data_IF_395095704763
#
_entry.id   IF_395095704763
#
_cell.length_a   1.000
_cell.length_b   1.000
_cell.length_c   1.000
_cell.angle_alpha   90.00
_cell.angle_beta   90.00
_cell.angle_gamma   90.00
#
_symmetry.space_group_name_H-M   'P 1'
#
loop_
_entity.id
_entity.type
_entity.pdbx_description
1 polymer ?
#
# COMPACT_ATOMS: atom_id res chain seq x y z
N UNK A 1 -10.34 11.39 2.47
CA UNK A 1 -10.24 11.71 1.43
C UNK A 1 -10.15 13.10 1.05
N UNK A 2 -9.53 13.58 0.80
CA UNK A 2 -9.63 15.37 0.83
C UNK A 2 -9.53 15.64 -1.23
N UNK A 3 -10.55 15.64 -1.55
CA UNK A 3 -11.28 16.28 -2.62
C UNK A 3 -10.52 17.76 -3.06
N UNK A 4 -9.43 17.53 -3.96
CA UNK A 4 -8.98 18.88 -4.01
C UNK A 4 -9.75 19.52 -5.69
N UNK A 5 -10.99 20.03 -5.28
CA UNK A 5 -11.31 21.16 -6.61
C UNK A 5 -11.16 22.17 -6.20
N UNK A 6 -10.19 22.99 -7.10
CA UNK A 6 -10.06 24.13 -7.42
C UNK A 6 -10.63 24.50 -8.52
N UNK A 7 -11.53 25.73 -8.52
CA UNK A 7 -12.28 25.74 -9.67
C UNK A 7 -11.53 27.06 -10.70
N UNK A 8 -10.63 26.99 -10.89
CA UNK A 8 -9.63 27.61 -11.85
C UNK A 8 -9.56 27.02 -13.12
N UNK A 9 -10.07 25.51 -13.87
CA UNK A 9 -8.80 24.61 -14.60
C UNK A 9 -10.19 25.21 -15.76
N UNK A 10 -10.64 26.57 -15.80
CA UNK A 10 -10.72 26.93 -17.56
C UNK A 10 -9.97 27.40 -18.38
N UNK A 11 -9.91 26.62 -19.31
CA UNK A 11 -8.88 27.22 -20.80
C UNK A 11 -7.01 27.10 -20.11
N UNK A 12 -6.77 26.34 -20.22
CA UNK A 12 -5.03 26.02 -19.93
C UNK A 12 -5.32 25.45 -21.40
N UNK A 13 -4.04 25.13 -22.44
CA UNK A 13 -4.31 24.78 -23.48
C UNK A 13 -3.46 23.40 -23.45
N UNK A 14 -4.44 22.31 -24.57
CA UNK A 14 -3.78 20.71 -23.93
C UNK A 14 -1.90 20.87 -24.22
N UNK A 15 -1.12 20.98 -23.39
CA UNK A 15 0.09 20.77 -23.14
C UNK A 15 0.71 19.34 -23.51
N UNK A 16 1.10 19.47 -24.61
CA UNK A 16 1.78 17.40 -24.61
C UNK A 16 2.33 17.08 -23.39
N UNK A 17 2.34 16.33 -22.78
CA UNK A 17 3.16 15.93 -21.38
C UNK A 17 4.66 15.29 -21.91
N UNK A 18 4.66 14.94 -23.22
CA UNK A 18 5.70 14.44 -23.98
C UNK A 18 7.32 15.51 -24.28
N UNK A 19 6.86 16.53 -23.82
CA UNK A 19 7.55 18.15 -24.15
C UNK A 19 8.02 18.90 -23.80
N UNK A 20 7.27 18.19 -22.29
CA UNK A 20 7.46 19.12 -20.82
C UNK A 20 7.99 18.00 -19.30
N UNK A 21 9.15 17.48 -19.53
CA UNK A 21 9.37 16.52 -18.30
C UNK A 21 9.10 16.96 -16.94
N UNK A 22 8.97 19.14 -17.30
CA UNK A 22 8.91 19.35 -16.05
C UNK A 22 7.45 19.85 -15.26
N UNK A 23 6.83 19.12 -16.37
CA UNK A 23 4.83 18.60 -15.95
C UNK A 23 4.45 17.85 -15.02
N UNK A 24 5.75 17.36 -13.63
CA UNK A 24 5.66 16.39 -12.75
C UNK A 24 4.20 17.30 -11.84
N UNK A 25 3.54 17.17 -11.49
CA UNK A 25 2.77 17.69 -10.87
C UNK A 25 1.81 17.16 -9.43
N UNK A 26 2.81 16.26 -9.33
CA UNK A 26 2.98 15.47 -7.69
C UNK A 26 3.97 15.19 -7.53
N UNK A 27 3.43 16.28 -6.08
CA UNK A 27 5.63 16.81 -5.14
C UNK A 27 5.96 15.36 -4.72
N UNK A 28 6.83 15.24 -4.66
CA UNK A 28 7.82 14.26 -2.92
C UNK A 28 7.38 14.30 -2.33
N UNK A 29 7.31 15.42 -1.72
CA UNK A 29 7.03 16.05 -0.07
C UNK A 29 6.71 17.10 0.03
N UNK A 30 5.54 16.89 0.73
CA UNK A 30 4.49 18.10 1.14
C UNK A 30 4.86 18.39 2.80
N UNK A 31 4.60 19.71 3.14
CA UNK A 31 4.41 20.31 3.98
C UNK A 31 3.26 21.03 4.53
N UNK A 32 1.93 20.64 5.35
CA UNK A 32 1.27 20.56 5.89
C UNK A 32 1.07 21.39 7.19
N UNK A 33 0.35 22.41 7.43
CA UNK A 33 0.30 23.63 8.06
C UNK A 33 -0.88 23.82 8.45
N UNK A 34 -1.44 23.43 9.94
CA UNK A 34 -2.94 23.48 10.02
C UNK A 34 -2.87 25.04 11.19
N UNK A 35 -3.50 26.24 10.31
CA UNK A 35 -3.77 27.39 11.03
C UNK A 35 -4.75 27.28 12.44
N UNK A 36 -4.22 27.87 13.03
CA UNK A 36 -5.25 28.98 14.51
C UNK A 36 -6.68 28.70 13.95
N UNK A 37 -7.38 29.41 12.38
CA UNK A 37 -8.42 29.12 12.53
C UNK A 37 -9.28 27.95 11.84
N UNK A 38 -7.97 26.61 11.73
CA UNK A 38 -8.68 25.65 11.36
C UNK A 38 -8.36 25.25 10.05
N UNK A 39 -7.82 26.58 8.81
CA UNK A 39 -7.52 26.24 7.69
C UNK A 39 -6.31 25.25 7.72
N UNK A 40 -5.92 25.07 6.39
CA UNK A 40 -4.52 23.93 5.76
C UNK A 40 -4.17 24.43 5.05
N UNK A 41 -2.85 24.90 4.82
CA UNK A 41 -2.01 25.22 3.85
C UNK A 41 -1.19 24.08 3.67
N UNK A 42 -0.75 24.05 2.64
CA UNK A 42 -0.16 23.19 1.56
C UNK A 42 1.17 23.99 1.02
N UNK A 43 2.64 23.29 1.27
CA UNK A 43 3.62 23.85 0.53
C UNK A 43 4.57 22.59 0.01
N UNK A 44 4.95 22.75 -1.29
CA UNK A 44 5.43 21.81 -1.79
C UNK A 44 7.29 21.81 -1.11
N UNK A 45 7.92 20.62 -1.22
CA UNK A 45 9.31 20.88 -0.67
C UNK A 45 10.11 20.02 -1.23
N UNK A 46 11.59 20.78 -1.68
CA UNK A 46 12.56 19.79 -1.75
C UNK A 46 12.87 18.78 -1.11
N UNK A 47 13.16 17.88 -1.72
CA UNK A 47 13.66 16.48 -0.64
C UNK A 47 14.61 16.38 0.52
N UNK A 48 15.44 17.53 -0.35
CA UNK A 48 16.87 17.52 0.28
C UNK A 48 16.46 18.69 1.56
N UNK A 49 15.39 19.51 1.69
CA UNK A 49 14.65 20.90 2.22
C UNK A 49 15.55 20.37 3.77
N UNK A 50 16.31 21.40 3.87
CA UNK A 50 16.08 21.34 5.79
C UNK A 50 15.31 21.32 6.39
N UNK A 51 14.82 20.26 7.39
CA UNK A 51 13.90 20.36 8.05
C UNK A 51 14.15 20.80 9.59
N UNK A 52 13.75 21.66 10.44
CA UNK A 52 14.09 21.89 11.89
C UNK A 52 13.99 20.45 12.86
N UNK A 53 14.94 20.91 13.70
CA UNK A 53 14.92 20.02 14.70
C UNK A 53 13.80 19.62 15.99
N UNK A 54 13.04 20.76 15.77
CA UNK A 54 11.60 21.01 16.38
C UNK A 54 10.68 21.27 15.91
N UNK A 55 9.52 20.29 16.16
CA UNK A 55 8.33 20.01 15.26
C UNK A 55 7.54 20.96 16.08
N UNK A 56 7.02 21.92 15.00
CA UNK A 56 5.84 22.56 15.28
C UNK A 56 5.11 21.53 15.11
N UNK A 57 3.99 21.63 16.90
CA UNK A 57 2.85 20.31 16.59
C UNK A 57 1.64 21.06 15.00
N UNK A 58 1.23 21.99 14.59
CA UNK A 58 0.35 22.68 13.45
C UNK A 58 1.51 22.40 12.34
N UNK A 59 2.62 22.04 12.43
CA UNK A 59 3.36 21.45 11.18
C UNK A 59 3.48 19.59 10.72
N UNK A 60 3.13 19.40 9.83
CA UNK A 60 3.47 18.22 9.92
C UNK A 60 4.34 17.86 8.71
N UNK A 61 4.83 16.86 8.18
CA UNK A 61 5.78 16.63 6.90
C UNK A 61 5.18 15.18 6.27
N UNK A 62 5.00 15.01 4.79
CA UNK A 62 4.60 13.56 4.31
C UNK A 62 5.21 13.51 2.95
N UNK A 63 5.66 12.37 2.85
CA UNK A 63 6.14 12.03 1.43
C UNK A 63 5.31 11.27 0.79
N UNK A 64 5.72 11.39 -0.68
CA UNK A 64 5.18 10.37 -1.61
C UNK A 64 5.29 8.99 -1.17
N UNK A 65 4.88 8.10 -1.06
CA UNK A 65 4.87 6.45 -0.49
C UNK A 65 4.10 5.62 -1.78
N UNK A 66 3.47 6.18 -2.61
CA UNK A 66 2.75 5.23 -2.95
C UNK A 66 1.84 6.13 -4.36
N UNK A 67 1.80 6.24 -5.70
CA UNK A 67 0.92 6.36 -7.13
C UNK A 67 0.35 4.81 -7.29
N UNK A 68 -1.32 4.73 -7.51
CA UNK A 68 -1.93 3.88 -8.22
C UNK A 68 -2.33 4.62 -9.84
N UNK A 69 -2.42 4.12 -10.58
CA UNK A 69 -2.51 4.75 -12.05
C UNK A 69 -3.22 3.37 -13.13
N UNK A 70 -4.32 3.93 -13.83
CA UNK A 70 -5.07 2.95 -14.20
C UNK A 70 -4.91 3.49 -15.79
N UNK A 71 -4.03 2.17 -16.21
CA UNK A 71 -3.57 2.11 -17.90
C UNK A 71 -4.63 1.70 -18.91
N UNK A 72 -5.11 2.89 -19.61
CA UNK A 72 -5.73 2.82 -20.88
C UNK A 72 -4.71 1.63 -21.95
N UNK A 73 -5.14 0.49 -22.51
CA UNK A 73 -4.74 -0.10 -23.35
C UNK A 73 -5.68 -0.83 -24.16
N UNK A 74 -6.13 0.30 -25.71
CA UNK A 74 -6.90 -0.73 -26.32
C UNK A 74 -6.65 -2.27 -26.60
N UNK A 75 -6.06 -2.46 -26.67
CA UNK A 75 -5.02 -3.98 -27.14
C UNK A 75 -5.62 -4.71 -26.13
N UNK A 76 -5.06 -4.85 -24.74
CA UNK A 76 -5.49 -6.07 -23.98
C UNK A 76 -6.27 -5.63 -23.18
N UNK A 77 -6.76 -4.75 -23.00
CA UNK A 77 -7.93 -4.41 -22.46
C UNK A 77 -7.22 -3.45 -21.07
N UNK A 78 -7.98 -2.64 -20.10
CA UNK A 78 -7.70 -1.77 -19.00
C UNK A 78 -6.89 -2.44 -18.11
N UNK A 79 -5.93 -2.02 -17.14
CA UNK A 79 -5.43 -2.53 -16.14
C UNK A 79 -5.21 -1.61 -14.69
N UNK A 80 -4.48 -1.72 -14.12
CA UNK A 80 -4.67 -1.16 -13.27
C UNK A 80 -2.98 -1.04 -12.41
N UNK A 81 -1.92 -0.69 -12.55
CA UNK A 81 -0.79 -0.81 -11.79
C UNK A 81 -0.21 0.32 -10.70
N UNK A 82 0.94 0.01 -9.87
CA UNK A 82 0.95 0.55 -8.48
C UNK A 82 2.35 0.90 -8.41
N UNK A 83 3.28 2.56 -8.40
CA UNK A 83 3.90 2.68 -8.20
C UNK A 83 4.14 2.48 -6.50
N UNK A 84 4.98 1.82 -5.75
CA UNK A 84 5.35 1.73 -4.27
C UNK A 84 6.70 2.30 -4.42
N UNK A 85 6.76 3.41 -3.30
CA UNK A 85 8.52 3.27 -2.41
C UNK A 85 8.50 2.11 -1.51
N UNK A 86 9.82 1.73 -1.59
CA UNK A 86 10.04 0.74 -1.08
C UNK A 86 11.28 0.93 0.19
N UNK A 87 11.26 1.11 1.26
CA UNK A 87 12.17 1.42 2.42
C UNK A 87 12.98 0.73 2.69
N UNK A 88 14.51 0.50 3.57
CA UNK A 88 15.24 -0.35 3.93
C UNK A 88 14.98 -1.42 4.56
N UNK A 89 14.11 -1.71 5.60
CA UNK A 89 13.77 -2.55 5.93
C UNK A 89 13.67 -3.81 5.35
N UNK A 90 12.90 -3.52 4.03
CA UNK A 90 12.85 -4.71 3.68
C UNK A 90 14.12 -4.82 2.47
N UNK A 91 14.94 -4.24 2.20
CA UNK A 91 16.08 -4.77 1.31
C UNK A 91 16.75 -5.19 2.45
N UNK A 92 17.09 -4.65 3.53
CA UNK A 92 18.15 -4.89 4.61
C UNK A 92 17.80 -6.62 5.13
N UNK A 93 16.40 -7.15 5.44
CA UNK A 93 16.19 -8.53 5.22
C UNK A 93 16.25 -9.14 3.75
N UNK A 94 15.98 -8.84 2.75
CA UNK A 94 15.96 -10.22 1.65
C UNK A 94 17.31 -9.78 1.24
N UNK A 95 18.15 -8.97 0.94
CA UNK A 95 18.96 -8.59 0.13
C UNK A 95 20.73 -7.77 0.98
N UNK A 96 20.43 -8.23 2.48
CA UNK A 96 21.15 -7.18 3.20
C UNK A 96 21.81 -6.17 2.89
N UNK A 97 21.61 -5.38 2.19
CA UNK A 97 21.70 -4.09 1.65
C UNK A 97 20.99 -2.64 1.99
N UNK A 98 21.41 -1.32 2.48
CA UNK A 98 20.72 -0.18 2.82
C UNK A 98 20.40 0.51 1.55
N UNK A 99 19.19 -0.06 1.05
CA UNK A 99 18.79 0.95 -0.03
C UNK A 99 17.77 1.12 -0.15
N UNK A 100 16.93 1.91 -0.89
CA UNK A 100 15.88 2.25 -1.01
C UNK A 100 15.17 2.85 -2.40
N UNK A 101 14.08 2.05 -2.99
CA UNK A 101 13.61 1.67 -4.49
C UNK A 101 12.70 2.10 -4.88
N UNK A 102 11.87 2.22 -5.75
CA UNK A 102 10.74 2.53 -6.35
C UNK A 102 10.59 1.03 -7.19
N UNK A 103 9.22 0.57 -7.00
CA UNK A 103 9.04 -0.19 -7.63
C UNK A 103 7.14 -0.13 -8.59
N UNK A 104 7.30 -0.42 -9.57
CA UNK A 104 6.19 -0.66 -10.39
C UNK A 104 5.66 -2.14 -10.06
N UNK A 105 4.68 -2.40 -9.48
CA UNK A 105 3.51 -3.78 -9.16
C UNK A 105 2.26 -3.60 -10.37
N UNK A 106 2.28 -4.96 -11.36
CA UNK A 106 1.39 -4.93 -12.24
C UNK A 106 0.81 -6.53 -12.13
N UNK A 107 0.18 -6.79 -10.82
CA UNK A 107 -0.38 -7.97 -10.88
C UNK A 107 0.34 -8.75 -10.62
N UNK A 108 1.38 -9.90 -10.73
CA UNK A 108 2.76 -10.65 -10.06
C UNK A 108 3.70 -9.63 -11.27
N UNK A 109 3.63 -9.05 -11.52
CA UNK A 109 5.19 -8.51 -12.18
C UNK A 109 5.10 -7.54 -11.20
N UNK A 110 7.17 -7.33 -10.82
CA UNK A 110 7.37 -6.62 -9.82
C UNK A 110 8.79 -6.08 -10.91
N UNK A 111 8.74 -4.53 -10.77
CA UNK A 111 9.87 -4.14 -11.92
C UNK A 111 10.27 -2.71 -11.13
N UNK A 112 11.78 -2.68 -10.62
CA UNK A 112 12.29 -1.63 -10.54
C UNK A 112 11.90 -0.31 -11.31
N UNK A 113 12.05 0.53 -10.69
CA UNK A 113 11.48 1.94 -11.60
C UNK A 113 12.57 3.18 -10.85
N UNK A 114 12.72 4.00 -12.15
CA UNK A 114 12.98 5.33 -11.29
C UNK A 114 11.98 6.21 -10.64
N UNK A 115 12.34 7.07 -9.71
CA UNK A 115 11.29 7.76 -8.76
C UNK A 115 10.77 8.74 -9.77
N UNK A 116 11.23 9.58 -10.81
CA UNK A 116 10.18 10.32 -11.53
C UNK A 116 9.09 9.86 -12.69
N UNK A 117 9.21 8.36 -12.96
CA UNK A 117 8.00 6.90 -13.56
C UNK A 117 7.25 6.90 -12.41
N UNK A 118 7.76 6.96 -10.84
CA UNK A 118 6.29 6.51 -10.42
C UNK A 118 5.35 8.25 -10.57
N UNK A 119 5.75 9.01 -10.70
CA UNK A 119 4.96 10.12 -10.50
C UNK A 119 4.45 10.94 -11.58
N UNK A 120 5.33 10.88 -13.17
CA UNK A 120 5.30 10.99 -14.30
C UNK A 120 3.71 10.06 -14.83
N UNK A 121 2.74 11.14 -15.02
CA UNK A 121 1.26 10.62 -15.36
C UNK A 121 0.89 11.44 -16.79
N UNK A 122 0.36 10.75 -18.01
CA UNK A 122 -0.31 11.00 -19.33
C UNK A 122 -1.59 10.57 -19.47
N UNK A 123 -2.34 11.09 -19.35
CA UNK A 123 -3.82 11.30 -18.98
C UNK A 123 -4.41 10.84 -20.12
N UNK A 124 -3.45 10.53 -21.48
CA UNK A 124 -3.87 9.49 -22.85
C UNK A 124 -3.38 8.07 -22.13
N UNK A 125 -3.07 7.62 -21.45
CA UNK A 125 -2.35 6.73 -21.49
C UNK A 125 -2.63 5.59 -20.27
N UNK A 126 -1.88 6.80 -19.31
CA UNK A 126 -2.10 6.56 -17.44
C UNK A 126 -2.78 7.79 -16.80
N UNK A 127 -3.96 7.26 -16.37
CA UNK A 127 -4.33 8.15 -15.58
C UNK A 127 -4.75 8.14 -13.80
N UNK A 128 -4.17 8.68 -13.42
CA UNK A 128 -3.63 8.61 -11.85
C UNK A 128 -5.07 8.26 -11.17
N UNK A 129 -5.25 7.43 -10.40
CA UNK A 129 -6.50 7.25 -9.25
C UNK A 129 -5.94 7.23 -7.87
N UNK A 130 -4.81 6.94 -7.24
CA UNK A 130 -4.32 6.99 -5.95
C UNK A 130 -3.36 7.39 -6.12
N UNK A 131 -3.28 8.68 -4.88
CA UNK A 131 -1.96 8.92 -4.66
C UNK A 131 -2.09 9.02 -3.26
N UNK A 132 -1.01 8.77 -2.53
CA UNK A 132 -0.82 8.26 -1.14
C UNK A 132 0.46 8.62 -0.71
N UNK A 133 -0.19 9.70 0.34
CA UNK A 133 1.10 10.37 1.11
C UNK A 133 1.65 9.71 2.77
N UNK A 134 2.32 9.40 3.16
CA UNK A 134 3.00 8.56 4.63
C UNK A 134 3.59 9.69 5.66
N UNK A 135 3.07 10.27 6.45
CA UNK A 135 3.94 11.33 7.42
C UNK A 135 5.33 10.43 8.05
N UNK A 136 6.35 11.38 7.46
CA UNK A 136 7.12 10.80 8.04
C UNK A 136 8.02 10.38 9.50
N UNK A 137 7.62 11.19 9.92
CA UNK A 137 7.51 10.49 11.58
C UNK A 137 6.33 9.36 12.20
N UNK A 138 5.37 8.70 11.32
CA UNK A 138 4.83 8.00 11.60
C UNK A 138 4.90 7.03 12.59
N UNK A 139 6.06 6.28 12.55
CA UNK A 139 6.77 4.91 13.80
C UNK A 139 7.00 5.70 14.94
N UNK A 140 7.45 7.28 14.99
CA UNK A 140 7.57 7.26 16.24
C UNK A 140 6.20 7.93 17.17
N UNK A 141 5.26 8.05 16.23
CA UNK A 141 3.52 8.68 16.64
C UNK A 141 3.27 7.64 17.02
N UNK A 142 3.18 6.30 16.23
CA UNK A 142 2.16 5.12 16.23
C UNK A 142 2.70 3.80 16.76
N UNK A 143 1.86 2.94 17.76
CA UNK A 143 2.86 1.82 17.33
C UNK A 143 2.67 0.77 15.81
N UNK A 144 3.49 0.93 15.34
CA UNK A 144 3.41 0.52 13.12
C UNK A 144 3.68 -1.03 14.06
N UNK A 145 4.07 -1.88 15.26
CA UNK A 145 4.27 -3.11 15.14
C UNK A 145 2.80 -4.18 14.39
N UNK A 146 3.31 -5.04 13.63
CA UNK A 146 2.44 -6.26 13.08
C UNK A 146 2.14 -7.06 13.92
N UNK A 147 0.92 -6.95 14.60
CA UNK A 147 0.63 -7.57 15.45
C UNK A 147 -0.12 -9.13 14.65
N UNK A 148 0.63 -10.25 15.56
CA UNK A 148 -0.39 -11.14 14.67
C UNK A 148 -1.08 -12.10 16.02
N UNK A 149 -2.25 -11.83 15.77
CA UNK A 149 -3.57 -12.24 16.94
C UNK A 149 -4.07 -13.57 17.17
N UNK A 150 -3.06 -14.31 16.09
CA UNK A 150 -3.86 -15.42 16.29
C UNK A 150 -2.75 -16.72 17.81
N UNK A 151 -3.49 -16.45 18.86
CA UNK A 151 -2.66 -17.70 19.89
C UNK A 151 -2.42 -18.90 18.97
N UNK A 152 -1.58 -19.41 19.86
CA UNK A 152 -1.55 -21.05 19.89
C UNK A 152 -2.82 -21.96 20.52
N UNK A 153 -3.79 -21.00 21.42
CA UNK A 153 -4.92 -21.80 21.90
C UNK A 153 -5.85 -22.28 20.94
N UNK A 154 -6.08 -21.80 18.76
CA UNK A 154 -6.51 -22.66 18.41
C UNK A 154 -7.08 -23.68 17.50
N UNK A 155 -5.11 -24.18 18.53
CA UNK A 155 -4.93 -25.68 18.25
C UNK A 155 -5.54 -26.39 19.36
N UNK A 156 -6.19 -26.04 20.66
CA UNK A 156 -6.49 -26.71 21.30
C UNK A 156 -8.12 -26.83 21.43
N UNK A 157 -8.29 -25.47 21.14
CA UNK A 157 -9.86 -24.78 21.13
C UNK A 157 -11.35 -25.61 20.20
N UNK A 158 -11.94 -26.22 20.60
CA UNK A 158 -13.72 -26.87 19.79
C UNK A 158 -14.19 -25.56 19.47
N UNK A 159 -14.00 -24.25 19.23
CA UNK A 159 -14.03 -23.30 18.81
C UNK A 159 -15.07 -23.35 17.34
N UNK A 160 -16.45 -24.36 17.70
CA UNK A 160 -17.25 -24.86 16.69
C UNK A 160 -18.61 -23.70 16.74
N UNK A 161 -19.07 -23.23 15.69
CA UNK A 161 -20.47 -22.07 15.83
C UNK A 161 -21.46 -22.79 15.31
N UNK A 162 -21.72 -24.24 15.05
CA UNK A 162 -22.36 -25.38 14.74
C UNK A 162 -23.25 -25.34 16.40
N UNK A 163 -24.91 -25.28 16.42
CA UNK A 163 -25.51 -25.48 17.75
C UNK A 163 -25.15 -27.03 18.17
N UNK A 164 -24.63 -27.26 19.35
CA UNK A 164 -24.43 -28.42 20.00
C UNK A 164 -25.09 -29.31 19.78
N UNK A 165 -26.84 -29.64 19.80
CA UNK A 165 -27.34 -30.52 19.37
C UNK A 165 -26.92 -31.08 17.98
N UNK A 166 -26.71 -30.15 16.76
CA UNK A 166 -26.09 -30.89 15.55
C UNK A 166 -24.79 -31.31 15.28
N UNK A 167 -23.82 -31.13 16.64
CA UNK A 167 -22.33 -31.38 16.34
C UNK A 167 -22.18 -32.84 16.23
N UNK A 168 -21.61 -33.55 15.21
CA UNK A 168 -21.08 -34.39 15.33
C UNK A 168 -19.48 -34.50 15.40
N UNK A 169 -18.97 -34.71 16.17
CA UNK A 169 -17.41 -34.17 16.56
C UNK A 169 -17.08 -35.62 16.50
N UNK A 170 -15.47 -35.62 15.38
CA UNK A 170 -15.54 -36.41 14.55
C UNK A 170 -13.73 -36.33 14.56
N UNK A 171 -13.30 -35.67 15.68
CA UNK A 171 -11.76 -35.09 16.08
C UNK A 171 -11.89 -34.54 17.56
N UNK A 172 -10.41 -35.25 17.90
CA UNK A 172 -9.89 -34.99 19.00
C UNK A 172 -9.22 -33.76 19.14
N UNK A 173 -9.49 -32.57 20.07
CA UNK A 173 -8.57 -31.41 20.14
C UNK A 173 -7.14 -32.23 20.35
N UNK A 174 -5.84 -31.35 20.36
CA UNK A 174 -5.06 -31.44 20.84
C UNK A 174 -4.66 -30.89 22.30
N UNK A 175 -3.86 -31.37 22.78
CA UNK A 175 -3.45 -30.89 24.75
C UNK A 175 -2.18 -30.42 24.32
N UNK A 176 -1.83 -29.92 25.54
CA UNK A 176 -0.61 -28.77 25.88
C UNK A 176 0.63 -29.70 25.33
N UNK A 177 0.77 -31.08 25.53
CA UNK A 177 1.82 -31.92 25.07
C UNK A 177 1.99 -32.62 24.03
N UNK A 178 0.90 -32.51 22.97
CA UNK A 178 0.64 -32.97 21.98
C UNK A 178 1.12 -31.98 20.77
N UNK A 179 1.39 -30.44 21.57
CA UNK A 179 1.98 -29.52 20.77
C UNK A 179 2.90 -29.50 19.49
N UNK A 180 2.38 -29.42 18.39
CA UNK A 180 3.47 -29.22 17.37
C UNK A 180 4.78 -28.93 17.77
N UNK A 181 5.69 -29.53 17.03
CA UNK A 181 7.18 -28.84 17.27
C UNK A 181 7.89 -28.78 15.81
N UNK A 182 9.06 -28.38 15.99
CA UNK A 182 9.33 -28.03 14.99
C UNK A 182 10.22 -29.71 14.10
N UNK A 183 9.97 -29.77 13.12
CA UNK A 183 9.93 -30.85 12.17
C UNK A 183 9.11 -32.30 12.85
N UNK A 184 7.90 -31.83 13.23
CA UNK A 184 7.12 -32.78 13.14
C UNK A 184 6.03 -33.25 12.35
N UNK A 185 5.68 -33.95 12.04
CA UNK A 185 4.74 -34.75 10.33
C UNK A 185 3.34 -34.96 11.04
N UNK A 186 2.75 -33.92 10.32
CA UNK A 186 1.06 -33.94 9.93
C UNK A 186 0.16 -33.88 8.75
N UNK A 187 -0.50 -35.04 8.66
CA UNK A 187 -1.07 -34.82 7.29
C UNK A 187 -2.13 -34.04 6.95
N UNK A 188 -2.44 -33.64 6.10
CA UNK A 188 -3.39 -32.28 5.75
C UNK A 188 -3.94 -32.70 4.32
N UNK A 189 -5.30 -33.10 4.33
CA UNK A 189 -6.43 -33.59 3.16
C UNK A 189 -7.57 -32.61 3.16
N UNK A 190 -7.85 -31.35 1.85
CA UNK A 190 -8.53 -30.45 2.20
C UNK A 190 -9.47 -30.69 0.68
N UNK A 191 -10.79 -30.40 1.05
CA UNK A 191 -11.83 -30.64 0.00
C UNK A 191 -12.06 -29.17 -0.54
N UNK A 192 -12.45 -28.55 -2.21
CA UNK A 192 -13.12 -27.56 -2.25
C UNK A 192 -14.68 -28.04 -3.43
N UNK A 193 -15.15 -26.69 -3.03
CA UNK A 193 -16.16 -27.23 -3.80
C UNK A 193 -16.28 -25.95 -4.99
N UNK A 194 -16.73 -26.31 -5.87
CA UNK A 194 -16.86 -25.20 -7.41
C UNK A 194 -18.09 -24.25 -6.91
N UNK A 195 -17.80 -23.13 -7.10
CA UNK A 195 -18.43 -22.15 -6.82
C UNK A 195 -19.58 -21.23 -8.22
N UNK A 196 -18.44 -20.95 -9.38
CA UNK A 196 -18.81 -20.64 -10.49
C UNK A 196 -18.46 -21.81 -11.53
N UNK A 197 -19.64 -22.21 -12.60
CA UNK A 197 -18.82 -22.76 -13.83
C UNK A 197 -18.18 -21.74 -14.94
N UNK A 198 -16.97 -22.32 -15.11
CA UNK A 198 -15.97 -21.43 -15.58
C UNK A 198 -17.02 -21.99 -17.47
N UNK A 199 -17.43 -20.53 -17.81
CA UNK A 199 -18.08 -20.52 -19.20
C UNK A 199 -17.37 -20.69 -20.16
N UNK A 200 -16.48 -21.96 -20.57
CA UNK A 200 -15.49 -22.21 -22.27
C UNK A 200 -16.40 -21.81 -23.00
N UNK A 201 -15.68 -20.06 -23.36
CA UNK A 201 -15.89 -19.55 -24.58
C UNK A 201 -14.90 -19.89 -25.56
#
# INVERSE_FOLDING_TARGET
MLLLYSSEIADMPAVNPDEDPDLVWIPFVLKVILGSDGKVDIEELPEDSFRPKYEDPSVKYYDLYATVGHIKDQKNGNTVVSQIFVGETFHQRKEGVTCTQWYLMNDFSITPIEKHEATNFNMDWKVPCTIFFVKKNIVKCYDTQVKIPISEDVLYDDNCLVSPERRKITFTTLIDEERPKEKDVVGLDAEFVSLNQVKVV
#
